data_IF_958637203072
#
_entry.id   IF_958637203072
#
_cell.length_a   1.000
_cell.length_b   1.000
_cell.length_c   1.000
_cell.angle_alpha   90.00
_cell.angle_beta   90.00
_cell.angle_gamma   90.00
#
_symmetry.space_group_name_H-M   'P 1'
#
loop_
_entity.id
_entity.type
_entity.pdbx_description
1 polymer ?
#
# COMPACT_ATOMS: atom_id res chain seq x y z
N UNK A 1 -58.33 -5.62 30.54
CA UNK A 1 -56.63 -5.04 30.34
C UNK A 1 -56.82 -3.29 30.32
N UNK A 2 -57.61 -2.32 31.27
CA UNK A 2 -57.54 -1.24 31.19
C UNK A 2 -56.65 -0.21 31.43
N UNK A 3 -55.14 -0.74 32.24
CA UNK A 3 -54.01 -0.15 32.28
C UNK A 3 -53.01 -0.75 32.67
N UNK A 4 -52.72 -1.55 31.47
CA UNK A 4 -50.94 -2.00 31.05
C UNK A 4 -51.14 -3.15 31.71
N UNK A 5 -51.70 -4.22 32.62
CA UNK A 5 -51.40 -5.18 33.35
C UNK A 5 -51.06 -6.07 32.66
N UNK A 6 -50.34 -7.14 32.68
CA UNK A 6 -49.87 -8.02 31.94
C UNK A 6 -50.74 -9.43 32.09
N UNK A 7 -51.26 -9.44 33.89
CA UNK A 7 -51.95 -10.75 34.40
C UNK A 7 -52.04 -10.15 36.08
N UNK A 8 -53.32 -10.94 36.28
CA UNK A 8 -54.05 -10.66 37.48
C UNK A 8 -53.87 -12.03 38.19
N UNK A 9 -53.60 -11.83 39.56
CA UNK A 9 -53.31 -13.02 40.54
C UNK A 9 -54.80 -13.23 41.79
N UNK A 10 -55.50 -13.23 41.61
CA UNK A 10 -56.88 -13.62 42.65
C UNK A 10 -56.26 -14.21 43.98
N UNK A 11 -56.71 -13.30 45.05
CA UNK A 11 -56.27 -13.38 46.85
C UNK A 11 -57.45 -14.24 46.94
N UNK A 12 -57.21 -15.42 47.90
CA UNK A 12 -56.02 -15.94 48.65
C UNK A 12 -54.96 -16.69 47.49
N UNK A 13 -53.63 -16.79 47.05
CA UNK A 13 -53.15 -17.61 46.01
C UNK A 13 -51.25 -17.68 46.81
N UNK A 14 -51.23 -19.24 46.45
CA UNK A 14 -50.14 -20.01 47.39
C UNK A 14 -49.07 -19.32 46.91
N UNK A 15 -48.17 -19.50 47.62
CA UNK A 15 -46.55 -19.06 46.82
C UNK A 15 -46.08 -19.37 46.02
N UNK A 16 -46.60 -20.79 45.72
CA UNK A 16 -45.96 -21.75 44.23
C UNK A 16 -46.69 -21.19 43.17
N UNK A 17 -47.84 -20.70 42.67
CA UNK A 17 -48.97 -20.35 42.29
C UNK A 17 -48.38 -18.83 41.70
N UNK A 18 -47.76 -18.07 42.97
CA UNK A 18 -47.17 -16.72 42.24
C UNK A 18 -46.20 -16.80 41.82
N UNK A 19 -44.96 -17.85 41.77
CA UNK A 19 -43.69 -17.98 41.54
C UNK A 19 -44.02 -18.58 39.97
N UNK A 20 -45.21 -19.05 39.66
CA UNK A 20 -45.61 -19.64 38.70
C UNK A 20 -45.99 -18.62 37.44
N UNK A 21 -46.23 -17.69 38.04
CA UNK A 21 -47.30 -16.84 37.17
C UNK A 21 -45.95 -16.07 36.82
N UNK A 22 -45.67 -15.60 37.67
CA UNK A 22 -44.31 -14.69 37.94
C UNK A 22 -42.79 -15.34 37.15
N UNK A 23 -42.84 -16.67 36.74
CA UNK A 23 -41.82 -17.36 35.51
C UNK A 23 -42.66 -17.10 34.34
N UNK A 24 -44.20 -17.58 34.04
CA UNK A 24 -44.54 -17.28 32.62
C UNK A 24 -44.61 -15.99 32.23
N UNK A 25 -44.52 -14.45 33.30
CA UNK A 25 -44.52 -13.32 33.01
C UNK A 25 -43.17 -12.87 32.21
N UNK A 26 -42.07 -13.59 32.90
CA UNK A 26 -40.92 -13.41 32.52
C UNK A 26 -40.46 -13.96 31.42
N UNK A 27 -40.50 -15.31 31.30
CA UNK A 27 -40.78 -15.97 29.95
C UNK A 27 -41.00 -15.27 28.63
N UNK A 28 -42.48 -14.40 29.17
CA UNK A 28 -42.70 -14.09 27.88
C UNK A 28 -42.58 -12.74 27.81
N UNK A 29 -42.32 -12.11 28.45
CA UNK A 29 -41.29 -10.74 28.29
C UNK A 29 -40.14 -10.82 27.67
N UNK A 30 -39.09 -12.33 27.90
CA UNK A 30 -37.89 -12.87 27.34
C UNK A 30 -38.25 -13.08 25.65
N UNK A 31 -39.18 -13.54 25.57
CA UNK A 31 -39.76 -14.16 24.53
C UNK A 31 -39.89 -12.78 23.46
N UNK A 32 -40.98 -11.24 24.08
CA UNK A 32 -41.47 -10.75 23.13
C UNK A 32 -39.92 -9.57 22.77
N UNK A 33 -38.81 -9.61 23.79
CA UNK A 33 -37.76 -8.76 23.80
C UNK A 33 -36.78 -9.32 22.48
N UNK A 34 -36.85 -10.86 22.93
CA UNK A 34 -36.15 -11.62 21.96
C UNK A 34 -36.57 -11.63 20.26
N UNK A 35 -37.95 -11.51 20.30
CA UNK A 35 -38.96 -11.29 18.41
C UNK A 35 -38.78 -10.08 18.51
N UNK A 36 -38.42 -9.24 19.18
CA UNK A 36 -38.43 -7.18 19.16
C UNK A 36 -36.85 -7.64 18.28
N UNK A 37 -35.89 -7.73 19.00
CA UNK A 37 -34.52 -7.93 18.81
C UNK A 37 -34.47 -8.37 17.04
N UNK A 38 -34.64 -9.54 17.13
CA UNK A 38 -34.52 -10.76 15.94
C UNK A 38 -35.32 -9.57 14.68
N UNK A 39 -36.57 -8.50 14.76
CA UNK A 39 -37.78 -8.18 14.15
C UNK A 39 -36.59 -6.78 14.03
N UNK A 40 -35.48 -6.21 14.76
CA UNK A 40 -34.91 -5.06 14.50
C UNK A 40 -33.81 -5.52 13.61
N UNK A 41 -32.40 -6.47 14.03
CA UNK A 41 -31.77 -7.26 13.05
C UNK A 41 -32.34 -7.59 11.66
N UNK A 42 -33.26 -7.94 11.40
CA UNK A 42 -33.96 -8.21 10.12
C UNK A 42 -34.00 -6.96 9.40
N UNK A 43 -34.78 -5.96 10.16
CA UNK A 43 -35.06 -4.77 9.25
C UNK A 43 -34.07 -4.02 8.94
N UNK A 44 -32.51 -3.77 10.00
CA UNK A 44 -31.29 -3.50 9.48
C UNK A 44 -30.51 -4.09 8.24
N UNK A 45 -30.78 -5.01 8.28
CA UNK A 45 -30.46 -6.17 6.81
C UNK A 45 -31.26 -5.77 5.70
N UNK A 46 -32.46 -5.67 5.83
CA UNK A 46 -33.07 -5.17 5.13
C UNK A 46 -32.54 -3.37 4.22
N UNK A 47 -32.62 -2.81 5.57
CA UNK A 47 -31.97 -1.30 5.41
C UNK A 47 -31.19 -1.38 4.19
N UNK A 48 -29.95 -2.05 4.99
CA UNK A 48 -28.22 -2.31 4.35
C UNK A 48 -28.56 -2.56 2.56
N UNK A 49 -29.31 -3.61 2.84
CA UNK A 49 -29.67 -4.30 1.41
C UNK A 49 -30.20 -3.40 0.37
N UNK A 50 -30.99 -2.57 0.80
CA UNK A 50 -31.65 -1.66 -0.25
C UNK A 50 -30.82 -0.54 -0.32
N UNK A 51 -30.00 0.17 0.61
CA UNK A 51 -29.28 1.16 0.51
C UNK A 51 -28.23 0.64 -0.36
N UNK A 52 -27.29 -0.62 -0.48
CA UNK A 52 -26.49 -0.95 -1.37
C UNK A 52 -26.84 -1.29 -2.81
N UNK A 53 -27.95 -1.59 -3.28
CA UNK A 53 -28.58 -1.69 -4.19
C UNK A 53 -28.82 0.20 -5.11
N UNK A 54 -29.25 0.45 -3.98
CA UNK A 54 -29.41 2.72 -4.30
C UNK A 54 -27.83 2.80 -5.07
N UNK A 55 -26.97 2.57 -4.43
CA UNK A 55 -25.52 3.03 -4.67
C UNK A 55 -24.63 1.76 -6.08
N UNK A 56 -25.21 0.86 -5.89
CA UNK A 56 -25.13 0.20 -7.22
C UNK A 56 -25.68 0.91 -8.66
N UNK A 57 -26.97 1.62 -8.67
CA UNK A 57 -27.83 2.07 -9.39
C UNK A 57 -28.65 0.56 -9.88
N UNK A 58 -28.90 -0.57 -8.82
CA UNK A 58 -29.51 -1.35 -9.41
C UNK A 58 -30.83 -1.57 -8.52
N UNK A 59 -31.76 -0.44 -8.62
CA UNK A 59 -32.83 -0.47 -8.41
C UNK A 59 -33.81 0.56 -8.61
N UNK A 60 -34.88 0.12 -9.27
CA UNK A 60 -35.87 1.32 -10.25
C UNK A 60 -36.09 1.71 -8.83
N UNK A 61 -36.60 3.22 -10.05
CA UNK A 61 -37.86 4.60 -8.93
C UNK A 61 -38.76 3.76 -8.26
N UNK A 62 -39.81 3.22 -8.92
CA UNK A 62 -40.94 2.63 -8.11
C UNK A 62 -40.45 1.52 -7.10
N UNK A 63 -39.71 0.61 -7.31
CA UNK A 63 -39.37 -0.47 -6.46
C UNK A 63 -38.35 0.42 -5.01
N UNK A 64 -37.56 1.23 -5.68
CA UNK A 64 -37.48 2.51 -4.08
C UNK A 64 -38.06 3.32 -3.59
N UNK A 65 -39.22 3.57 -3.87
CA UNK A 65 -40.17 4.14 -3.47
C UNK A 65 -40.96 3.22 -2.11
N UNK A 66 -41.46 1.89 -2.49
CA UNK A 66 -42.36 0.77 -2.05
C UNK A 66 -40.91 0.63 -1.25
N UNK A 67 -40.24 0.23 -1.10
CA UNK A 67 -38.94 -0.36 -0.36
C UNK A 67 -38.68 0.32 0.84
N UNK A 68 -38.51 1.99 0.50
CA UNK A 68 -38.00 3.19 1.63
C UNK A 68 -39.21 3.20 2.43
N UNK A 69 -40.82 3.58 2.12
CA UNK A 69 -41.45 3.34 2.94
C UNK A 69 -41.86 1.86 3.74
N UNK A 70 -41.48 0.92 3.17
CA UNK A 70 -41.83 -0.66 4.23
C UNK A 70 -40.29 -0.30 5.06
N UNK A 71 -39.30 0.18 4.93
CA UNK A 71 -38.05 -0.02 6.04
C UNK A 71 -38.31 1.40 7.03
N UNK A 72 -39.06 2.34 6.95
CA UNK A 72 -39.32 3.52 7.22
C UNK A 72 -38.21 4.70 6.92
N UNK A 73 -37.84 4.33 6.33
CA UNK A 73 -36.45 5.70 5.63
C UNK A 73 -37.44 6.71 4.19
N UNK A 74 -36.87 7.92 4.82
CA UNK A 74 -37.33 9.39 3.87
C UNK A 74 -35.73 9.54 3.29
N UNK A 75 -36.36 9.44 1.68
CA UNK A 75 -35.01 10.01 1.27
C UNK A 75 -35.27 10.99 0.09
N UNK A 76 -36.95 11.82 0.00
CA UNK A 76 -37.72 11.98 -1.07
C UNK A 76 -37.01 13.46 -1.34
N UNK A 77 -36.63 13.69 -0.31
CA UNK A 77 -37.02 15.50 -0.43
C UNK A 77 -35.36 16.63 0.16
N UNK A 78 -35.20 17.35 -0.41
CA UNK A 78 -33.68 17.97 -0.41
C UNK A 78 -32.40 17.56 -1.14
N UNK A 79 -31.58 18.53 -1.00
CA UNK A 79 -29.94 18.03 -1.30
C UNK A 79 -29.55 17.00 -0.30
N UNK A 80 -28.80 16.14 -1.53
CA UNK A 80 -28.47 14.66 -0.37
C UNK A 80 -26.85 14.55 -1.49
N UNK A 81 -26.08 14.31 -0.01
CA UNK A 81 -24.25 13.72 -0.44
C UNK A 81 -24.19 12.19 0.79
N UNK A 82 -23.56 11.69 -0.41
CA UNK A 82 -22.70 10.63 0.45
C UNK A 82 -21.11 10.99 0.90
N UNK A 83 -21.31 10.21 2.02
CA UNK A 83 -19.84 10.55 2.64
C UNK A 83 -19.14 9.03 2.92
N UNK A 84 -18.21 8.54 2.60
CA UNK A 84 -17.58 6.94 2.91
C UNK A 84 -16.48 7.27 3.79
N UNK A 85 -16.81 6.79 5.08
CA UNK A 85 -15.22 6.37 5.87
C UNK A 85 -14.75 4.76 5.43
N UNK A 86 -13.24 5.17 5.06
CA UNK A 86 -12.18 3.68 5.41
C UNK A 86 -11.46 3.82 6.24
N UNK A 87 -11.46 2.74 6.90
CA UNK A 87 -10.25 2.52 8.11
C UNK A 87 -9.03 2.50 7.42
N UNK A 88 -8.03 2.95 8.47
CA UNK A 88 -6.68 3.16 7.35
C UNK A 88 -6.11 1.88 8.25
N UNK A 89 -5.46 1.16 7.38
CA UNK A 89 -4.52 0.35 8.10
C UNK A 89 -3.43 0.71 8.77
N UNK A 90 -3.27 0.79 9.74
CA UNK A 90 -1.72 0.97 10.83
C UNK A 90 -0.90 -0.40 10.43
N UNK A 91 0.15 -0.10 9.78
CA UNK A 91 1.35 -1.33 9.21
C UNK A 91 1.43 -1.94 10.49
N UNK A 92 1.10 -3.17 10.75
CA UNK A 92 1.60 -3.71 11.92
C UNK A 92 2.95 -3.11 12.98
N UNK A 93 3.31 -2.89 14.02
CA UNK A 93 4.14 -2.95 14.59
C UNK A 93 5.54 -3.91 14.74
N UNK A 94 6.31 -3.59 14.54
CA UNK A 94 7.38 -4.87 14.69
C UNK A 94 7.23 -6.15 15.60
N UNK A 95 6.18 -6.88 15.07
CA UNK A 95 6.45 -8.18 15.97
C UNK A 95 5.57 -9.05 15.10
N UNK A 96 6.10 -10.49 14.74
CA UNK A 96 5.38 -11.80 14.65
C UNK A 96 5.09 -12.54 13.06
N UNK A 97 5.65 -13.02 12.91
CA UNK A 97 5.19 -13.85 11.64
C UNK A 97 4.61 -15.08 12.25
N UNK A 98 3.18 -14.98 12.21
CA UNK A 98 2.86 -16.60 12.55
C UNK A 98 1.31 -16.54 11.58
N UNK A 99 0.85 -17.52 10.55
CA UNK A 99 -0.64 -17.59 10.28
C UNK A 99 -1.65 -17.62 11.03
N UNK A 100 -1.45 -17.61 11.91
CA UNK A 100 -2.86 -17.14 13.33
C UNK A 100 -3.04 -15.71 13.02
N UNK A 101 -2.51 -14.54 12.40
CA UNK A 101 -2.49 -13.35 12.77
C UNK A 101 -3.48 -12.49 11.50
N UNK A 102 -3.76 -13.47 10.48
CA UNK A 102 -4.88 -13.01 9.24
C UNK A 102 -5.92 -12.87 9.97
N UNK A 103 -6.35 -13.78 10.69
CA UNK A 103 -7.53 -14.46 11.34
C UNK A 103 -8.21 -12.95 12.33
N UNK A 104 -7.10 -12.62 13.23
CA UNK A 104 -7.48 -11.45 14.48
C UNK A 104 -7.27 -10.15 13.62
N UNK A 105 -6.07 -10.33 12.70
CA UNK A 105 -6.21 -8.95 11.62
C UNK A 105 -7.91 -8.44 11.08
N UNK A 106 -8.20 -9.59 10.73
CA UNK A 106 -9.50 -9.73 10.22
C UNK A 106 -10.95 -9.16 10.89
N UNK A 107 -10.62 -10.06 11.87
CA UNK A 107 -11.84 -9.76 13.46
C UNK A 107 -11.43 -8.53 13.79
N UNK A 108 -9.87 -8.06 14.39
CA UNK A 108 -10.04 -7.02 14.74
C UNK A 108 -10.80 -5.67 13.65
N UNK A 109 -10.24 -5.89 12.52
CA UNK A 109 -11.08 -4.42 11.20
C UNK A 109 -12.73 -5.02 11.41
N UNK A 110 -13.75 -6.03 11.39
CA UNK A 110 -14.77 -6.18 11.47
C UNK A 110 -15.76 -5.57 13.01
N UNK A 111 -14.64 -5.40 13.94
CA UNK A 111 -14.87 -4.84 14.65
C UNK A 111 -14.32 -3.51 15.00
N UNK A 112 -13.77 -2.83 14.43
CA UNK A 112 -13.28 -1.38 14.05
C UNK A 112 -14.21 -0.68 13.29
N UNK A 113 -14.68 -1.70 12.51
CA UNK A 113 -15.98 -0.90 11.34
C UNK A 113 -17.27 -0.46 12.12
N UNK A 114 -17.33 -1.85 13.08
CA UNK A 114 -18.85 -2.11 13.65
C UNK A 114 -18.71 -0.73 14.85
N UNK A 115 -17.64 -0.42 15.22
CA UNK A 115 -17.46 0.59 16.35
C UNK A 115 -17.38 1.60 15.25
N UNK A 116 -17.04 2.20 14.51
CA UNK A 116 -17.43 3.20 13.36
C UNK A 116 -18.79 3.88 13.34
N UNK A 117 -19.70 2.25 13.10
CA UNK A 117 -20.78 2.58 12.61
C UNK A 117 -21.88 3.05 13.52
N UNK A 118 -21.19 2.86 14.77
CA UNK A 118 -22.38 2.49 16.10
C UNK A 118 -21.81 3.77 16.09
N UNK A 119 -21.11 4.64 16.23
CA UNK A 119 -20.54 5.83 17.05
C UNK A 119 -21.46 6.59 15.59
N UNK A 120 -21.27 6.52 14.43
CA UNK A 120 -21.82 7.58 13.34
C UNK A 120 -23.44 7.46 13.60
N UNK A 121 -23.84 6.34 13.83
CA UNK A 121 -25.61 6.10 13.95
C UNK A 121 -26.23 7.18 15.05
N UNK A 122 -25.15 6.81 16.39
CA UNK A 122 -25.88 7.63 17.29
C UNK A 122 -25.82 8.94 17.54
N UNK A 123 -24.66 9.35 16.84
CA UNK A 123 -24.59 11.25 16.62
C UNK A 123 -24.97 11.21 15.73
N UNK A 124 -25.54 10.90 14.98
CA UNK A 124 -26.57 11.11 13.69
C UNK A 124 -28.07 11.00 13.63
N UNK A 125 -28.45 10.13 14.58
CA UNK A 125 -29.59 9.92 14.72
C UNK A 125 -30.04 11.21 15.81
N UNK A 126 -29.53 11.18 16.49
CA UNK A 126 -29.53 12.29 17.38
C UNK A 126 -29.80 13.97 16.92
N UNK A 127 -29.45 13.97 15.72
CA UNK A 127 -29.65 15.05 14.99
C UNK A 127 -30.52 15.18 13.92
N UNK A 128 -30.88 13.75 13.47
CA UNK A 128 -31.93 13.42 12.90
C UNK A 128 -31.33 13.97 10.48
N UNK A 129 -29.90 13.64 10.97
CA UNK A 129 -30.05 14.71 9.79
C UNK A 129 -28.85 13.48 8.59
N UNK A 130 -28.69 12.23 8.83
CA UNK A 130 -28.48 11.26 8.03
C UNK A 130 -28.66 9.72 8.07
N UNK A 131 -28.27 8.85 6.99
CA UNK A 131 -28.60 7.30 7.66
C UNK A 131 -27.43 6.86 7.22
N UNK A 132 -27.10 5.88 7.90
CA UNK A 132 -25.31 5.07 8.59
C UNK A 132 -25.90 3.85 7.86
N UNK A 133 -25.29 3.52 6.95
CA UNK A 133 -25.06 2.08 6.24
C UNK A 133 -23.93 1.43 6.10
N UNK A 134 -23.43 -0.34 6.16
CA UNK A 134 -22.18 -0.63 5.57
C UNK A 134 -22.09 -1.10 4.06
N UNK A 135 -21.28 -0.70 3.13
CA UNK A 135 -21.51 -1.11 1.85
C UNK A 135 -20.68 -1.92 2.22
N UNK A 136 -20.49 -3.10 0.42
CA UNK A 136 -19.71 -4.24 0.53
C UNK A 136 -18.56 -4.52 -0.07
N UNK A 137 -17.97 -3.59 0.19
CA UNK A 137 -16.43 -3.78 0.51
C UNK A 137 -16.18 -3.45 2.24
N UNK A 138 -16.99 -2.57 2.88
CA UNK A 138 -17.28 -3.02 4.41
C UNK A 138 -16.62 -1.65 4.99
N UNK A 139 -16.85 -0.60 3.85
CA UNK A 139 -16.89 0.61 4.27
C UNK A 139 -17.93 1.19 5.06
N UNK A 140 -17.85 2.49 6.06
CA UNK A 140 -19.27 2.52 6.86
C UNK A 140 -19.54 3.81 5.62
N UNK A 141 -20.67 3.93 5.28
CA UNK A 141 -21.18 5.05 4.18
C UNK A 141 -22.43 5.65 4.92
N UNK A 142 -22.70 7.02 4.81
CA UNK A 142 -23.56 7.80 5.03
C UNK A 142 -23.86 8.60 4.19
N UNK A 143 -25.20 8.61 4.18
CA UNK A 143 -25.99 9.96 3.43
C UNK A 143 -26.64 10.85 4.63
N UNK A 144 -26.25 11.87 3.52
CA UNK A 144 -26.44 13.13 4.61
C UNK A 144 -28.00 13.79 4.07
N UNK A 145 -28.92 13.91 4.64
CA UNK A 145 -30.24 14.87 3.71
C UNK A 145 -30.02 16.18 4.28
N UNK A 146 -30.64 17.21 3.60
CA UNK A 146 -29.82 18.54 4.30
C UNK A 146 -31.53 19.37 3.30
N UNK A 147 -31.86 20.21 4.28
CA UNK A 147 -33.23 21.19 3.85
C UNK A 147 -32.81 22.63 2.74
N UNK A 148 -31.32 22.33 2.68
CA UNK A 148 -30.91 23.97 1.92
C UNK A 148 -29.91 23.62 1.19
N UNK A 149 -29.47 23.69 0.26
CA UNK A 149 -27.73 23.78 -0.24
C UNK A 149 -26.95 24.57 -0.09
N UNK A 150 -27.70 25.67 0.65
CA UNK A 150 -26.51 26.88 1.17
C UNK A 150 -25.58 26.41 2.55
N UNK A 151 -24.44 26.12 1.88
CA UNK A 151 -23.06 25.55 3.17
C UNK A 151 -23.52 24.37 3.52
N UNK A 152 -23.93 23.48 2.62
CA UNK A 152 -24.14 22.14 3.21
C UNK A 152 -22.90 21.32 3.40
N UNK A 153 -21.80 21.14 2.15
CA UNK A 153 -20.51 20.63 2.67
C UNK A 153 -20.22 21.68 3.79
N UNK A 154 -20.07 22.69 4.57
CA UNK A 154 -20.16 23.31 5.62
C UNK A 154 -20.28 22.58 6.90
N UNK A 155 -21.63 22.28 6.46
CA UNK A 155 -22.14 21.62 7.86
C UNK A 155 -22.06 20.15 7.67
N UNK A 156 -21.64 19.23 6.26
CA UNK A 156 -21.44 18.20 6.51
C UNK A 156 -19.99 18.31 7.28
N UNK A 157 -18.96 19.00 6.63
CA UNK A 157 -17.52 18.77 7.59
C UNK A 157 -17.74 19.20 9.12
N UNK A 158 -18.61 20.19 9.51
CA UNK A 158 -18.12 19.97 10.92
C UNK A 158 -18.74 18.68 11.67
N UNK A 159 -20.07 18.24 10.93
CA UNK A 159 -20.14 16.87 11.83
C UNK A 159 -19.07 15.49 11.21
N UNK A 160 -18.45 15.75 10.78
CA UNK A 160 -17.57 14.92 9.82
C UNK A 160 -16.51 15.15 10.83
N UNK A 161 -15.32 16.50 11.00
CA UNK A 161 -14.83 16.78 11.94
C UNK A 161 -15.42 16.27 12.73
N UNK A 162 -16.09 16.28 13.64
CA UNK A 162 -15.98 15.84 14.94
C UNK A 162 -16.70 14.34 14.96
N UNK A 163 -16.54 13.85 14.26
CA UNK A 163 -16.65 12.33 14.28
C UNK A 163 -14.96 11.74 14.10
N UNK A 164 -13.89 12.35 13.12
CA UNK A 164 -13.05 11.64 13.26
C UNK A 164 -12.33 12.32 14.22
N UNK A 165 -12.56 13.92 15.42
CA UNK A 165 -11.72 14.01 16.33
C UNK A 165 -12.82 12.88 17.62
N UNK A 166 -13.69 12.56 17.60
CA UNK A 166 -14.60 11.83 18.51
C UNK A 166 -13.84 10.01 18.59
N UNK A 167 -13.81 9.33 17.49
CA UNK A 167 -12.99 8.35 16.73
C UNK A 167 -11.62 8.32 16.98
N UNK A 168 -10.85 9.36 16.53
CA UNK A 168 -9.35 9.61 17.29
C UNK A 168 -8.92 9.21 18.76
N UNK A 169 -9.96 10.22 19.62
CA UNK A 169 -9.49 10.55 20.95
C UNK A 169 -10.10 9.21 21.56
N UNK A 170 -11.44 8.83 21.34
CA UNK A 170 -11.74 7.25 22.08
C UNK A 170 -11.24 6.24 21.36
N UNK A 171 -11.43 5.52 20.42
CA UNK A 171 -11.28 4.48 19.52
C UNK A 171 -9.85 4.35 19.39
N UNK A 172 -8.96 5.27 19.12
CA UNK A 172 -7.45 5.45 18.38
C UNK A 172 -7.36 5.05 17.30
N UNK A 173 -8.62 4.69 16.17
CA UNK A 173 -8.70 4.10 15.02
C UNK A 173 -8.29 5.47 13.97
N UNK A 174 -7.70 5.74 12.52
CA UNK A 174 -7.24 6.46 11.89
C UNK A 174 -8.66 6.08 10.77
N UNK A 175 -9.06 7.28 10.12
CA UNK A 175 -9.87 6.76 9.26
C UNK A 175 -9.49 7.67 8.18
N UNK A 176 -10.31 7.65 7.17
CA UNK A 176 -10.17 7.94 5.44
C UNK A 176 -11.57 8.86 5.36
N UNK A 177 -12.12 9.71 5.36
CA UNK A 177 -13.59 10.42 4.89
C UNK A 177 -13.50 11.11 3.32
N UNK A 178 -14.17 10.76 2.53
CA UNK A 178 -14.43 11.28 1.33
C UNK A 178 -15.98 11.43 1.24
N UNK A 179 -16.46 12.75 0.95
CA UNK A 179 -17.76 13.20 0.56
C UNK A 179 -17.89 13.33 -1.38
N UNK A 180 -19.16 12.99 -1.30
CA UNK A 180 -19.15 13.00 -3.01
C UNK A 180 -20.21 14.24 -3.64
N UNK A 181 -20.28 14.33 -4.29
CA UNK A 181 -21.30 15.51 -5.04
C UNK A 181 -22.92 15.18 -4.55
N UNK A 182 -23.40 16.65 -4.32
CA UNK A 182 -24.61 16.97 -4.34
C UNK A 182 -25.49 16.61 -4.97
N UNK A 183 -26.59 15.35 -4.59
CA UNK A 183 -27.60 15.88 -5.74
C UNK A 183 -28.91 15.60 -4.77
N UNK A 184 -29.87 16.04 -5.76
CA UNK A 184 -31.33 16.36 -5.19
C UNK A 184 -32.43 15.00 -5.21
N UNK A 185 -32.59 13.92 -6.24
CA UNK A 185 -33.23 12.66 -6.81
C UNK A 185 -32.32 11.70 -6.07
N UNK A 186 -33.00 10.60 -4.79
CA UNK A 186 -32.34 9.35 -4.39
C UNK A 186 -31.99 8.41 -5.47
N UNK A 187 -32.59 8.45 -6.66
CA UNK A 187 -31.97 7.86 -7.92
C UNK A 187 -30.74 8.05 -8.64
N UNK A 188 -30.37 9.47 -8.02
CA UNK A 188 -28.53 9.56 -8.23
C UNK A 188 -27.53 9.88 -6.95
N UNK A 189 -28.19 9.58 -6.20
CA UNK A 189 -27.25 9.00 -4.89
C UNK A 189 -25.98 7.78 -5.35
N UNK A 190 -26.20 6.97 -6.19
CA UNK A 190 -24.96 6.04 -6.77
C UNK A 190 -23.99 7.26 -7.91
N UNK A 191 -24.13 8.03 -8.02
CA UNK A 191 -23.21 9.63 -8.43
C UNK A 191 -22.51 10.01 -7.57
N UNK A 192 -23.27 10.09 -6.30
CA UNK A 192 -22.43 10.84 -5.44
C UNK A 192 -21.90 9.62 -4.57
N UNK A 193 -21.84 8.30 -5.04
CA UNK A 193 -21.04 7.29 -4.06
C UNK A 193 -20.02 7.12 -4.68
N UNK A 194 -20.09 7.23 -6.24
CA UNK A 194 -19.21 7.33 -7.26
C UNK A 194 -18.26 8.53 -6.60
N UNK A 195 -18.59 9.58 -6.84
CA UNK A 195 -17.28 10.91 -6.67
C UNK A 195 -16.86 10.54 -5.31
N UNK A 196 -17.74 10.15 -4.44
CA UNK A 196 -16.72 10.15 -2.57
C UNK A 196 -15.55 8.91 -3.06
N UNK A 197 -15.88 7.73 -3.56
CA UNK A 197 -14.75 6.34 -3.53
C UNK A 197 -13.80 6.98 -4.35
N UNK A 198 -14.13 7.70 -5.70
CA UNK A 198 -13.10 8.59 -6.85
C UNK A 198 -12.18 9.63 -5.77
N UNK A 199 -12.92 10.02 -4.81
CA UNK A 199 -12.46 11.36 -4.26
C UNK A 199 -11.61 10.43 -3.11
N UNK A 200 -11.95 9.31 -2.42
CA UNK A 200 -10.99 8.85 -1.29
C UNK A 200 -9.58 8.17 -1.88
N UNK A 201 -9.42 7.78 -3.19
CA UNK A 201 -8.00 7.66 -3.66
C UNK A 201 -6.80 8.85 -3.46
N UNK A 202 -7.94 9.60 -3.49
CA UNK A 202 -6.72 11.15 -3.17
C UNK A 202 -6.33 11.45 -1.62
N UNK A 203 -6.95 10.83 -0.97
CA UNK A 203 -6.32 10.85 0.71
C UNK A 203 -5.21 10.37 0.74
N UNK A 204 -4.91 9.66 -0.21
CA UNK A 204 -3.06 9.39 0.06
C UNK A 204 -2.19 10.43 -0.01
N UNK A 205 -2.51 11.51 -0.91
CA UNK A 205 -1.70 12.59 -0.74
C UNK A 205 -2.20 13.21 0.04
N UNK A 206 -3.34 13.99 0.62
CA UNK A 206 -3.93 14.88 1.43
C UNK A 206 -3.92 14.38 2.75
N UNK A 207 -3.63 13.02 3.02
CA UNK A 207 -3.07 12.00 4.57
C UNK A 207 -4.63 11.70 5.08
N UNK A 208 -4.36 11.35 6.38
CA UNK A 208 -5.46 10.45 7.33
C UNK A 208 -6.03 11.25 7.86
N UNK A 209 -7.07 11.37 8.52
CA UNK A 209 -8.01 12.13 9.39
C UNK A 209 -8.32 13.11 8.76
N UNK A 210 -8.69 13.32 8.00
CA UNK A 210 -9.22 14.66 7.23
C UNK A 210 -10.28 14.22 5.92
N UNK A 211 -11.00 15.25 6.13
CA UNK A 211 -12.48 15.48 5.03
C UNK A 211 -11.71 15.67 4.06
N UNK A 212 -12.33 14.97 2.47
CA UNK A 212 -11.93 15.75 1.12
C UNK A 212 -13.68 15.66 0.45
N UNK A 213 -13.92 16.62 -0.03
CA UNK A 213 -14.98 17.00 -0.89
C UNK A 213 -14.48 16.41 -2.03
N UNK A 214 -15.36 16.09 -2.83
CA UNK A 214 -15.37 15.91 -4.47
C UNK A 214 -15.35 17.23 -4.81
N UNK A 215 -16.25 18.28 -4.89
CA UNK A 215 -16.07 19.85 -5.21
C UNK A 215 -14.85 20.16 -5.28
N UNK A 216 -13.82 19.59 -4.02
CA UNK A 216 -12.52 20.54 -3.67
C UNK A 216 -11.37 20.04 -4.87
N UNK A 217 -11.74 18.47 -5.16
CA UNK A 217 -10.56 17.91 -5.93
C UNK A 217 -11.47 17.56 -7.35
N UNK A 218 -12.68 17.65 -7.93
CA UNK A 218 -12.44 17.26 -9.20
C UNK A 218 -12.24 18.16 -10.72
N UNK A 219 -11.68 19.28 -10.73
CA UNK A 219 -10.78 19.54 -11.18
C UNK A 219 -9.66 18.78 -11.62
N UNK A 220 -9.16 18.19 -10.78
CA UNK A 220 -7.78 17.54 -10.94
C UNK A 220 -8.07 15.82 -11.47
N UNK A 221 -9.29 15.29 -11.94
CA UNK A 221 -9.76 14.37 -12.36
C UNK A 221 -9.13 14.38 -14.08
N UNK A 222 -8.57 13.51 -14.17
CA UNK A 222 -8.23 13.80 -15.97
C UNK A 222 -6.74 14.33 -15.71
N UNK A 223 -5.75 14.86 -14.88
CA UNK A 223 -4.42 15.22 -15.04
C UNK A 223 -3.89 14.21 -15.07
N UNK A 224 -4.62 13.24 -14.04
CA UNK A 224 -3.74 12.28 -13.52
C UNK A 224 -2.86 10.63 -13.70
N UNK A 225 -3.00 10.91 -15.04
CA UNK A 225 -2.57 9.87 -15.95
C UNK A 225 -1.10 10.06 -16.16
N UNK A 226 -0.32 11.44 -15.61
CA UNK A 226 0.93 11.45 -16.22
C UNK A 226 1.65 10.65 -15.50
N UNK A 227 3.13 9.79 -16.08
CA UNK A 227 3.82 8.96 -14.92
C UNK A 227 4.75 10.06 -14.69
N UNK A 228 5.11 10.07 -13.40
CA UNK A 228 6.30 10.38 -12.42
C UNK A 228 7.42 10.34 -13.59
N UNK A 229 8.04 11.28 -14.21
CA UNK A 229 9.21 10.97 -15.27
C UNK A 229 10.53 11.35 -13.99
N UNK A 230 10.94 10.13 -14.34
CA UNK A 230 12.39 9.81 -13.46
C UNK A 230 13.47 9.90 -13.97
N UNK A 231 14.67 10.76 -13.46
CA UNK A 231 15.61 10.87 -13.84
C UNK A 231 16.75 9.16 -13.67
N UNK A 232 16.67 8.31 -14.49
CA UNK A 232 17.22 6.85 -13.99
C UNK A 232 18.97 7.13 -13.78
N UNK A 233 19.53 7.51 -14.77
CA UNK A 233 21.03 8.30 -14.83
C UNK A 233 21.25 8.96 -14.00
N UNK A 234 20.59 9.83 -13.37
CA UNK A 234 21.15 10.68 -12.04
C UNK A 234 20.92 9.55 -11.03
N UNK A 235 20.08 9.10 -10.94
CA UNK A 235 19.62 7.93 -9.44
C UNK A 235 20.96 6.72 -9.62
N UNK A 236 21.42 6.29 -10.76
CA UNK A 236 21.95 4.97 -10.81
C UNK A 236 23.58 5.70 -10.92
N UNK A 237 23.88 7.10 -11.16
CA UNK A 237 24.95 7.84 -10.80
C UNK A 237 25.29 8.06 -9.47
N UNK A 238 24.18 8.79 -8.30
CA UNK A 238 24.07 8.80 -7.25
C UNK A 238 24.25 7.64 -6.49
N UNK A 239 23.73 6.90 -6.84
CA UNK A 239 24.11 5.27 -6.44
C UNK A 239 25.39 4.94 -6.18
N UNK A 240 25.83 5.06 -7.14
CA UNK A 240 27.16 4.42 -7.72
C UNK A 240 28.34 5.17 -7.21
N UNK A 241 27.74 6.24 -6.83
CA UNK A 241 28.79 7.33 -6.23
C UNK A 241 28.35 6.95 -4.75
N UNK A 242 27.86 6.27 -3.61
CA UNK A 242 27.21 5.99 -2.56
C UNK A 242 26.64 7.90 -1.84
N UNK A 243 26.25 8.79 -2.78
CA UNK A 243 26.15 10.32 -2.51
C UNK A 243 24.27 9.79 -2.19
N UNK A 244 24.21 9.87 -0.92
CA UNK A 244 22.83 9.61 -0.16
C UNK A 244 22.12 10.99 -0.01
N UNK A 245 22.76 12.59 0.26
CA UNK A 245 22.64 13.63 0.63
C UNK A 245 22.14 14.25 -1.07
N UNK A 246 22.60 13.92 -1.69
CA UNK A 246 21.87 14.64 -3.56
C UNK A 246 20.78 13.61 -3.70
N UNK A 247 20.78 12.30 -3.50
CA UNK A 247 19.64 11.68 -3.70
C UNK A 247 18.59 11.46 -2.58
N UNK A 248 18.68 12.08 -1.53
CA UNK A 248 17.31 12.80 -0.69
C UNK A 248 16.80 13.81 -1.35
N UNK A 249 18.13 14.84 -1.47
CA UNK A 249 17.46 16.01 -2.11
C UNK A 249 16.81 16.24 -3.26
N UNK A 250 17.27 14.98 -4.42
CA UNK A 250 15.95 14.82 -5.50
C UNK A 250 14.92 14.22 -4.82
N UNK A 251 14.70 13.20 -4.11
CA UNK A 251 13.58 12.32 -3.67
C UNK A 251 12.73 13.45 -3.15
N UNK A 252 13.28 14.67 -2.04
CA UNK A 252 12.90 15.46 -1.71
C UNK A 252 11.93 16.51 -2.78
N UNK A 253 12.80 16.90 -3.88
CA UNK A 253 11.99 17.76 -4.93
C UNK A 253 11.33 17.31 -5.97
N UNK A 254 11.33 15.70 -6.12
CA UNK A 254 10.08 15.08 -6.69
C UNK A 254 8.82 15.31 -6.43
N UNK A 255 8.79 14.93 -5.03
CA UNK A 255 8.05 15.03 -4.02
C UNK A 255 6.99 16.52 -3.84
N UNK A 256 7.68 16.79 -3.85
CA UNK A 256 7.33 18.54 -3.28
C UNK A 256 6.27 18.96 -4.44
N UNK A 257 5.70 18.74 -5.49
CA UNK A 257 4.87 19.67 -6.13
C UNK A 257 3.29 18.98 -5.71
N UNK A 258 3.70 17.71 -4.82
CA UNK A 258 2.39 17.04 -4.66
C UNK A 258 1.80 17.54 -2.95
N UNK A 259 3.01 17.48 -2.38
CA UNK A 259 2.78 18.52 -1.54
C UNK A 259 1.59 19.65 -1.23
N UNK A 260 2.16 20.44 -2.20
CA UNK A 260 2.07 21.89 -2.66
C UNK A 260 1.09 22.16 -3.27
N UNK A 261 0.34 20.43 -3.76
CA UNK A 261 -0.97 20.59 -4.58
C UNK A 261 -0.31 21.20 -5.85
N UNK A 262 0.80 21.54 -6.07
CA UNK A 262 0.88 21.81 -7.60
C UNK A 262 0.27 21.15 -8.77
N UNK A 263 0.63 19.59 -8.36
CA UNK A 263 0.59 18.78 -9.44
C UNK A 263 0.06 17.36 -8.20
N UNK A 264 -0.65 16.88 -8.64
CA UNK A 264 -1.82 15.43 -8.76
C UNK A 264 -1.44 14.40 -9.67
N UNK A 265 -1.44 13.30 -8.52
CA UNK A 265 -1.06 11.78 -8.57
C UNK A 265 -2.11 10.94 -7.77
N UNK A 266 -2.77 10.16 -8.23
CA UNK A 266 -3.24 8.93 -7.37
C UNK A 266 -2.55 8.20 -6.79
N UNK A 267 -2.52 7.83 -5.53
CA UNK A 267 -1.81 6.70 -4.71
C UNK A 267 -1.24 5.73 -5.98
N UNK A 268 -1.92 5.04 -7.12
CA UNK A 268 -1.02 3.90 -7.82
C UNK A 268 -0.10 4.73 -8.57
N UNK A 269 -0.28 6.12 -9.04
CA UNK A 269 1.11 6.58 -9.54
C UNK A 269 2.65 6.39 -9.08
N UNK A 270 2.04 7.00 -7.35
CA UNK A 270 2.78 7.76 -6.52
C UNK A 270 3.97 6.44 -6.17
N UNK A 271 2.73 4.90 -5.99
CA UNK A 271 3.57 3.81 -5.57
C UNK A 271 4.33 3.20 -6.90
N UNK A 272 3.66 3.37 -7.69
CA UNK A 272 4.50 2.63 -8.91
C UNK A 272 5.69 3.71 -9.22
N UNK A 273 5.87 5.11 -8.73
CA UNK A 273 7.29 5.89 -9.07
C UNK A 273 8.71 5.42 -7.66
N UNK A 274 7.83 4.83 -6.57
CA UNK A 274 8.50 3.88 -5.57
C UNK A 274 8.68 2.94 -5.94
N UNK A 275 7.91 1.79 -6.47
CA UNK A 275 8.41 0.98 -6.68
C UNK A 275 9.59 0.80 -7.52
N UNK A 276 9.60 1.62 -8.88
CA UNK A 276 11.04 2.40 -10.01
C UNK A 276 12.01 2.57 -9.40
N UNK A 277 11.77 3.33 -8.21
CA UNK A 277 13.00 3.81 -7.85
C UNK A 277 13.98 2.72 -6.95
N UNK A 278 13.12 1.99 -6.26
CA UNK A 278 13.19 0.51 -5.30
C UNK A 278 14.17 -0.12 -6.04
N UNK A 279 13.44 -0.76 -7.76
CA UNK A 279 14.22 -1.16 -8.52
C UNK A 279 15.34 -0.87 -9.10
N UNK A 280 15.50 0.42 -9.27
CA UNK A 280 17.03 1.02 -9.12
C UNK A 280 17.66 0.89 -8.51
N UNK A 281 17.51 1.21 -7.10
CA UNK A 281 18.30 0.53 -5.79
C UNK A 281 18.98 -0.80 -5.75
N UNK A 282 17.96 -1.86 -5.84
CA UNK A 282 18.29 -3.40 -5.96
C UNK A 282 19.02 -3.46 -7.19
N UNK A 283 18.99 -2.88 -8.83
CA UNK A 283 19.82 -3.29 -9.46
C UNK A 283 21.02 -2.95 -9.25
N UNK A 284 21.55 -1.77 -8.57
CA UNK A 284 22.70 -1.06 -8.05
C UNK A 284 23.46 -2.35 -6.90
N UNK A 285 22.90 -2.99 -6.94
CA UNK A 285 23.57 -4.31 -6.17
C UNK A 285 24.08 -5.55 -7.17
N UNK A 286 23.58 -5.42 -8.24
CA UNK A 286 24.26 -6.24 -9.48
C UNK A 286 25.13 -7.41 -9.40
N UNK A 287 26.05 -6.39 -8.56
CA UNK A 287 27.76 -6.94 -8.84
C UNK A 287 27.78 -7.85 -7.16
N UNK A 288 27.04 -8.38 -6.54
CA UNK A 288 27.01 -8.24 -4.80
C UNK A 288 27.51 -10.04 -5.00
N UNK A 289 28.23 -10.95 -4.54
CA UNK A 289 28.08 -12.21 -4.14
C UNK A 289 27.01 -12.74 -3.67
N UNK A 290 26.76 -14.38 -4.02
CA UNK A 290 25.16 -14.69 -3.29
C UNK A 290 25.14 -14.97 -1.93
N UNK A 291 26.11 -15.06 -1.33
CA UNK A 291 26.74 -14.88 -0.02
C UNK A 291 25.87 -13.68 0.52
N UNK A 292 25.80 -12.69 0.10
CA UNK A 292 25.57 -11.33 0.99
C UNK A 292 24.05 -11.06 0.43
N UNK A 293 23.64 -11.78 -0.49
CA UNK A 293 21.73 -11.68 -1.08
C UNK A 293 20.69 -11.51 0.16
N UNK A 294 20.83 -12.71 1.11
CA UNK A 294 20.13 -12.73 1.99
C UNK A 294 19.94 -11.35 2.74
N UNK A 295 20.27 -10.26 2.91
CA UNK A 295 20.43 -9.01 3.51
C UNK A 295 19.38 -7.99 2.56
N UNK A 296 20.41 -7.95 0.84
CA UNK A 296 19.37 -7.62 -0.33
C UNK A 296 18.29 -7.90 -0.28
N UNK A 297 17.78 -8.83 0.09
CA UNK A 297 16.77 -9.71 -0.61
C UNK A 297 15.21 -9.12 0.55
N UNK A 298 16.18 -9.46 2.01
CA UNK A 298 14.94 -8.40 3.32
C UNK A 298 14.70 -7.21 2.97
N UNK A 299 16.06 -6.24 2.32
CA UNK A 299 15.65 -5.10 2.15
C UNK A 299 14.46 -5.23 1.11
N UNK A 300 15.14 -5.75 -0.07
CA UNK A 300 13.79 -5.95 -1.07
C UNK A 300 12.17 -6.27 -0.70
N UNK A 301 12.11 -7.35 0.33
CA UNK A 301 10.73 -7.82 0.43
C UNK A 301 10.00 -6.43 1.58
N UNK A 302 11.10 -5.97 2.43
CA UNK A 302 10.33 -5.15 3.41
C UNK A 302 9.97 -3.55 2.54
N UNK A 303 10.75 -2.96 1.70
CA UNK A 303 10.77 -2.29 0.37
C UNK A 303 9.24 -2.48 -0.19
N UNK A 304 9.18 -3.31 -0.77
CA UNK A 304 8.53 -3.62 -1.00
C UNK A 304 7.30 -3.83 -0.95
N UNK A 305 6.99 -4.57 0.80
CA UNK A 305 6.12 -4.81 1.26
C UNK A 305 5.19 -2.87 2.14
N UNK A 306 6.17 -2.71 2.74
CA UNK A 306 6.40 -1.04 3.04
C UNK A 306 5.49 0.02 1.65
N UNK A 307 6.16 -0.14 0.19
CA UNK A 307 5.60 0.48 -0.50
C UNK A 307 3.96 0.24 -1.15
N UNK A 308 3.61 -1.27 -0.70
CA UNK A 308 2.07 -1.42 -0.94
C UNK A 308 1.24 -1.41 0.40
N UNK A 309 1.90 -1.01 1.74
CA UNK A 309 0.96 -0.93 2.58
C UNK A 309 1.11 0.40 3.43
N UNK A 310 1.77 1.43 2.77
CA UNK A 310 1.72 2.85 2.83
C UNK A 310 0.74 3.47 2.57
N UNK A 311 0.13 4.13 3.60
CA UNK A 311 -1.56 4.44 3.47
C UNK A 311 -1.48 6.51 3.06
N UNK A 312 -0.31 6.76 2.96
CA UNK A 312 0.53 8.26 2.34
C UNK A 312 1.33 8.56 2.27
N UNK A 313 1.34 9.87 1.54
CA UNK A 313 2.73 10.40 0.64
C UNK A 313 3.65 10.47 1.20
N UNK A 314 3.62 11.07 2.83
CA UNK A 314 4.63 11.09 3.73
C UNK A 314 5.49 9.99 4.04
N UNK A 315 4.59 9.09 4.22
CA UNK A 315 5.33 7.44 4.83
C UNK A 315 5.65 6.79 3.66
N UNK A 316 5.43 6.96 2.57
CA UNK A 316 5.90 6.77 1.00
C UNK A 316 7.02 7.30 0.66
N UNK A 317 7.65 8.72 1.25
CA UNK A 317 8.57 9.18 0.47
C UNK A 317 9.65 8.61 1.89
N UNK A 318 9.40 8.76 3.06
CA UNK A 318 10.13 7.94 4.05
C UNK A 318 10.53 6.38 3.97
N UNK A 319 9.83 5.99 3.61
CA UNK A 319 10.22 4.50 3.12
C UNK A 319 10.69 4.50 2.06
N UNK A 320 10.43 5.01 0.65
CA UNK A 320 11.70 5.53 0.12
C UNK A 320 13.78 5.87 0.21
N UNK A 321 13.28 6.81 1.32
CA UNK A 321 14.59 7.39 1.64
C UNK A 321 15.22 6.59 2.65
N UNK A 322 14.30 5.75 3.76
CA UNK A 322 15.04 4.99 4.54
C UNK A 322 15.59 3.56 3.68
N UNK A 323 15.04 3.21 3.02
CA UNK A 323 15.37 1.84 1.45
C UNK A 323 16.90 2.96 1.07
N UNK A 324 16.98 4.32 0.36
CA UNK A 324 18.07 3.85 -0.10
C UNK A 324 19.37 4.38 1.16
N UNK A 325 18.80 4.72 2.25
CA UNK A 325 19.91 5.28 3.17
C UNK A 325 20.70 3.96 3.31
N UNK A 326 19.85 2.84 3.97
CA UNK A 326 20.02 1.27 4.45
C UNK A 326 20.91 0.47 3.17
N UNK A 327 20.24 0.80 1.77
CA UNK A 327 21.23 0.72 0.78
C UNK A 327 22.71 1.22 0.37
N UNK A 328 22.51 1.49 0.84
CA UNK A 328 23.85 3.04 0.62
C UNK A 328 24.83 2.61 1.95
N UNK A 329 24.22 2.34 2.99
CA UNK A 329 25.20 1.37 4.40
C UNK A 329 25.74 0.15 4.15
N UNK A 330 24.84 -0.26 3.02
CA UNK A 330 24.56 -2.00 3.39
C UNK A 330 25.66 -2.45 1.88
N UNK A 331 25.87 -1.45 1.14
CA UNK A 331 27.19 -1.42 0.08
C UNK A 331 28.36 -0.90 0.52
N UNK A 332 28.65 0.23 1.66
CA UNK A 332 29.28 0.55 2.50
C UNK A 332 29.93 -0.31 3.14
N UNK A 333 29.21 -1.66 3.91
CA UNK A 333 29.35 -2.25 4.69
C UNK A 333 30.16 -3.20 4.02
N UNK A 334 29.71 -3.56 2.67
CA UNK A 334 30.03 -5.02 2.00
C UNK A 334 31.54 -4.80 1.76
N UNK A 335 31.63 -3.47 1.28
CA UNK A 335 32.47 -2.96 0.52
C UNK A 335 34.22 -2.92 1.69
N UNK A 336 34.05 -2.67 2.77
CA UNK A 336 35.00 -2.36 4.11
C UNK A 336 35.12 -3.94 5.27
N UNK A 337 33.73 -4.50 5.07
CA UNK A 337 33.79 -5.90 5.68
C UNK A 337 34.21 -7.12 4.82
N UNK A 338 34.49 -7.22 3.54
CA UNK A 338 34.90 -8.25 2.86
C UNK A 338 36.20 -8.30 2.20
N UNK A 339 36.80 -7.46 1.95
CA UNK A 339 38.33 -7.43 1.21
C UNK A 339 39.12 -6.61 1.61
N UNK A 340 40.41 -7.03 1.81
CA UNK A 340 41.46 -6.14 2.19
C UNK A 340 41.69 -5.26 1.28
N UNK A 341 42.22 -3.32 1.81
CA UNK A 341 42.67 -2.41 0.73
C UNK A 341 43.69 -3.13 -0.72
N UNK A 342 44.02 -4.20 -0.35
CA UNK A 342 44.33 -4.72 -1.90
C UNK A 342 43.93 -5.35 -2.50
N UNK A 343 42.85 -6.22 -2.06
CA UNK A 343 41.61 -6.97 -2.83
C UNK A 343 40.74 -6.09 -3.50
N UNK A 344 40.43 -4.93 -2.88
CA UNK A 344 39.70 -3.88 -2.96
C UNK A 344 40.35 -2.91 -4.71
N UNK A 345 41.45 -2.96 -4.31
CA UNK A 345 42.50 -2.32 -5.64
C UNK A 345 42.55 -3.33 -6.67
N UNK A 346 42.40 -4.43 -6.61
CA UNK A 346 42.46 -5.67 -8.10
C UNK A 346 40.87 -5.39 -8.55
N UNK A 347 39.85 -5.42 -7.50
CA UNK A 347 38.53 -5.42 -8.19
C UNK A 347 38.17 -4.25 -8.96
N UNK A 348 38.96 -3.14 -8.08
CA UNK A 348 38.70 -1.75 -9.27
C UNK A 348 39.62 -1.74 -10.45
N UNK A 349 40.52 -2.42 -10.25
CA UNK A 349 41.41 -2.29 -11.92
C UNK A 349 40.78 -3.19 -12.41
N UNK A 350 39.84 -4.50 -11.98
CA UNK A 350 39.44 -5.20 -13.04
C UNK A 350 38.22 -4.71 -13.47
N UNK A 351 37.64 -3.61 -12.85
CA UNK A 351 35.84 -3.08 -13.08
C UNK A 351 36.29 -1.81 -14.06
N UNK A 352 37.86 -1.06 -13.81
CA UNK A 352 37.95 -0.24 -14.90
C UNK A 352 38.71 -0.48 -16.35
N UNK A 353 39.50 -1.87 -16.43
CA UNK A 353 40.35 -2.32 -17.59
C UNK A 353 40.08 -4.08 -17.34
N UNK A 354 38.73 -4.30 -17.63
CA UNK A 354 38.03 -5.65 -18.01
C UNK A 354 38.06 -5.98 -19.45
N UNK A 355 38.45 -4.90 -20.68
CA UNK A 355 38.34 -4.63 -21.41
C UNK A 355 39.44 -5.36 -22.64
N UNK A 356 40.76 -5.64 -21.53
CA UNK A 356 42.20 -5.38 -22.10
C UNK A 356 42.14 -7.02 -21.98
N UNK A 357 42.29 -7.37 -22.96
CA UNK A 357 42.18 -8.90 -23.08
C UNK A 357 44.11 -9.65 -22.41
N UNK A 358 44.83 -8.34 -21.93
CA UNK A 358 45.81 -8.73 -21.56
C UNK A 358 45.66 -9.06 -19.86
N UNK A 359 44.98 -8.32 -19.21
CA UNK A 359 44.70 -7.69 -17.78
C UNK A 359 44.95 -9.70 -17.23
N UNK A 360 46.29 -9.55 -15.85
CA UNK A 360 46.12 -10.38 -15.85
C UNK A 360 46.88 -10.21 -14.25
N UNK A 361 46.96 -11.36 -13.03
CA UNK A 361 47.19 -11.57 -11.88
C UNK A 361 48.55 -10.81 -11.52
N UNK A 362 49.46 -11.45 -12.77
CA UNK A 362 50.88 -10.90 -12.63
C UNK A 362 50.52 -9.18 -13.02
N UNK A 363 50.43 -9.07 -14.14
CA UNK A 363 50.16 -6.86 -14.48
C UNK A 363 49.20 -6.26 -13.42
N UNK A 364 48.54 -6.86 -12.57
CA UNK A 364 48.56 -6.02 -11.51
C UNK A 364 49.22 -6.28 -10.39
N UNK A 365 49.90 -7.27 -9.90
CA UNK A 365 50.60 -7.91 -8.80
C UNK A 365 52.26 -6.98 -9.24
N UNK A 366 52.50 -6.70 -10.37
CA UNK A 366 54.18 -5.75 -10.87
C UNK A 366 53.49 -4.71 -10.83
N UNK A 367 51.98 -4.34 -10.95
CA UNK A 367 51.59 -2.71 -10.68
C UNK A 367 51.45 -2.47 -9.30
N UNK A 368 51.58 -2.97 -8.27
CA UNK A 368 51.31 -2.85 -7.18
C UNK A 368 51.96 -3.31 -6.25
N UNK A 369 53.61 -4.09 -6.64
CA UNK A 369 54.74 -4.28 -6.04
C UNK A 369 54.39 -5.34 -5.14
N UNK A 370 53.54 -6.35 -5.51
CA UNK A 370 53.08 -7.01 -4.43
C UNK A 370 53.74 -8.61 -5.34
N UNK A 371 54.14 -10.10 -4.21
CA UNK A 371 54.19 -11.04 -5.07
C UNK A 371 52.57 -11.67 -5.47
N UNK A 372 53.18 -11.86 -6.41
CA UNK A 372 51.58 -12.83 -7.28
C UNK A 372 51.02 -13.91 -6.69
N UNK A 373 52.03 -15.00 -6.32
CA UNK A 373 51.68 -16.05 -5.52
C UNK A 373 50.64 -15.91 -4.79
N UNK A 374 51.60 -14.41 -3.64
CA UNK A 374 50.62 -14.30 -2.28
C UNK A 374 49.37 -13.18 -2.61
N UNK A 375 49.37 -12.53 -3.61
CA UNK A 375 48.29 -11.77 -4.12
C UNK A 375 47.13 -12.73 -4.77
N UNK A 376 47.67 -13.92 -5.25
CA UNK A 376 46.34 -14.90 -5.61
C UNK A 376 46.39 -15.75 -5.18
N UNK A 377 46.72 -16.22 -3.83
CA UNK A 377 46.02 -16.45 -2.58
C UNK A 377 44.66 -15.71 -1.53
N UNK A 378 45.33 -14.86 -1.48
CA UNK A 378 45.02 -13.48 -0.78
C UNK A 378 43.44 -13.18 -1.41
N UNK A 379 43.29 -13.17 -3.15
CA UNK A 379 42.55 -12.67 -3.52
C UNK A 379 41.20 -13.76 -3.95
N UNK A 380 41.83 -15.50 -3.71
CA UNK A 380 40.95 -16.25 -3.76
C UNK A 380 40.26 -16.86 -2.37
N UNK A 381 41.12 -16.60 -1.33
CA UNK A 381 40.97 -16.51 0.12
C UNK A 381 39.84 -15.42 0.07
N UNK A 382 39.76 -14.35 -0.29
CA UNK A 382 38.94 -13.40 0.12
C UNK A 382 37.16 -13.21 -0.77
N UNK A 383 37.79 -13.34 -1.81
CA UNK A 383 36.95 -13.76 -3.38
C UNK A 383 36.33 -15.25 -3.47
N UNK A 384 36.40 -16.04 -2.72
CA UNK A 384 36.37 -17.20 -3.19
C UNK A 384 36.61 -18.05 -4.40
N UNK A 385 37.11 -17.05 -5.38
CA UNK A 385 37.53 -17.18 -6.72
C UNK A 385 38.82 -16.81 -7.45
N UNK A 386 39.56 -17.53 -7.73
CA UNK A 386 40.38 -17.53 -8.83
C UNK A 386 40.19 -16.14 -9.36
N UNK A 387 41.59 -15.35 -9.55
CA UNK A 387 41.30 -13.96 -10.70
C UNK A 387 41.02 -14.50 -11.77
N UNK A 388 41.33 -15.47 -12.55
CA UNK A 388 40.99 -15.49 -13.70
C UNK A 388 39.35 -16.27 -13.95
N UNK A 389 38.83 -16.88 -12.27
CA UNK A 389 37.87 -17.00 -12.66
C UNK A 389 36.53 -16.18 -12.64
N UNK A 390 36.99 -14.79 -11.54
CA UNK A 390 36.67 -13.60 -10.94
C UNK A 390 36.55 -13.06 -12.44
N UNK A 391 37.34 -12.72 -13.10
CA UNK A 391 37.46 -11.60 -14.06
C UNK A 391 36.52 -12.33 -15.52
N UNK A 392 36.59 -14.03 -15.42
CA UNK A 392 35.30 -14.13 -16.67
C UNK A 392 33.84 -14.40 -16.04
N UNK A 393 34.14 -14.31 -15.14
CA UNK A 393 32.49 -14.00 -14.19
C UNK A 393 32.13 -12.91 -14.88
N UNK A 394 32.54 -11.59 -14.56
CA UNK A 394 32.42 -10.21 -15.01
C UNK A 394 32.46 -10.27 -16.05
N UNK A 395 33.25 -10.55 -16.93
CA UNK A 395 33.23 -10.27 -18.57
C UNK A 395 31.81 -11.11 -18.93
N UNK A 396 31.39 -12.04 -18.82
CA UNK A 396 30.22 -12.74 -18.97
C UNK A 396 29.01 -12.14 -18.72
N UNK A 397 28.90 -10.95 -17.50
CA UNK A 397 27.62 -10.83 -17.13
C UNK A 397 27.83 -9.36 -18.02
N UNK A 398 29.26 -8.27 -18.21
CA UNK A 398 29.03 -7.61 -19.30
C UNK A 398 28.18 -7.88 -20.84
N UNK A 399 28.67 -9.27 -20.96
CA UNK A 399 28.56 -9.57 -22.31
C UNK A 399 27.02 -9.93 -22.42
N UNK A 400 26.51 -10.90 -21.18
CA UNK A 400 24.44 -10.55 -21.23
C UNK A 400 24.51 -9.30 -21.08
N UNK A 401 24.92 -8.44 -20.64
CA UNK A 401 24.09 -6.85 -21.26
C UNK A 401 24.23 -6.42 -22.65
N UNK A 402 25.27 -6.83 -23.10
CA UNK A 402 25.79 -6.43 -24.26
C UNK A 402 24.64 -7.33 -25.34
N UNK A 403 24.21 -9.00 -25.45
CA UNK A 403 23.51 -9.23 -25.74
C UNK A 403 21.53 -8.73 -25.63
N UNK A 404 21.24 -8.59 -24.43
CA UNK A 404 20.33 -7.35 -24.26
C UNK A 404 19.90 -6.86 -24.84
N UNK A 405 21.20 -5.50 -24.71
CA UNK A 405 21.12 -4.31 -25.52
C UNK A 405 21.23 -3.73 -26.86
N UNK A 406 21.40 -4.69 -27.31
CA UNK A 406 22.52 -4.22 -28.36
C UNK A 406 22.35 -5.46 -29.95
N UNK A 407 22.80 -5.31 -30.69
CA UNK A 407 22.31 -5.97 -32.04
C UNK A 407 23.99 -6.37 -32.59
N UNK A 408 24.97 -6.35 -31.65
CA UNK A 408 26.34 -7.30 -31.96
C UNK A 408 26.58 -8.39 -32.02
N UNK A 409 27.02 -8.84 -33.18
CA UNK A 409 27.65 -10.35 -33.25
C UNK A 409 28.13 -10.74 -31.93
N UNK A 410 28.28 -12.16 -31.89
CA UNK A 410 29.12 -13.31 -30.71
C UNK A 410 30.55 -12.81 -30.68
N UNK A 411 31.46 -12.58 -31.58
CA UNK A 411 32.36 -12.82 -32.02
C UNK A 411 32.73 -10.95 -31.78
N UNK A 412 31.87 -9.89 -31.99
CA UNK A 412 32.18 -8.47 -31.60
C UNK A 412 31.62 -8.33 -30.60
N UNK A 413 30.76 -8.99 -29.55
CA UNK A 413 30.83 -8.80 -28.09
C UNK A 413 32.14 -9.56 -27.44
N UNK A 414 32.39 -10.80 -27.52
CA UNK A 414 33.79 -11.19 -27.22
C UNK A 414 34.83 -10.06 -27.25
N UNK A 415 35.26 -9.63 -27.84
CA UNK A 415 36.29 -8.60 -28.40
C UNK A 415 35.64 -7.65 -27.44
N UNK A 416 34.49 -6.57 -27.06
CA UNK A 416 34.43 -5.73 -26.54
C UNK A 416 34.38 -6.42 -25.19
N UNK A 417 33.92 -7.48 -24.68
CA UNK A 417 34.31 -7.75 -23.42
C UNK A 417 35.78 -8.31 -22.73
N UNK A 418 36.79 -7.97 -23.68
CA UNK A 418 37.93 -8.48 -23.59
C UNK A 418 38.10 -9.78 -23.61
N UNK A 419 37.57 -11.04 -24.49
CA UNK A 419 38.17 -12.47 -24.40
C UNK A 419 38.87 -12.63 -25.81
N UNK A 420 40.23 -12.66 -25.20
CA UNK A 420 41.07 -12.65 -26.97
C UNK A 420 40.85 -13.67 -27.81
N UNK A 421 40.06 -14.69 -27.57
CA UNK A 421 39.54 -15.84 -28.09
C UNK A 421 38.16 -16.55 -28.16
N UNK A 422 36.90 -16.27 -29.21
CA UNK A 422 35.89 -16.34 -29.22
C UNK A 422 35.33 -17.56 -28.67
N UNK A 423 36.10 -19.00 -29.30
CA UNK A 423 36.44 -20.46 -29.01
C UNK A 423 36.05 -20.77 -26.91
N UNK A 424 37.13 -19.65 -26.55
CA UNK A 424 37.25 -19.46 -24.71
C UNK A 424 36.02 -18.92 -24.43
N UNK A 425 35.81 -17.62 -24.97
CA UNK A 425 34.53 -17.05 -24.58
C UNK A 425 33.49 -17.91 -24.36
N UNK A 426 32.98 -18.61 -25.46
CA UNK A 426 32.10 -19.39 -25.61
C UNK A 426 31.86 -20.89 -24.59
N UNK A 427 32.76 -21.03 -24.45
CA UNK A 427 32.88 -22.53 -23.80
C UNK A 427 32.83 -21.88 -22.16
N UNK A 428 33.51 -20.79 -22.08
CA UNK A 428 33.30 -20.04 -20.40
C UNK A 428 32.09 -19.75 -20.31
N UNK A 429 31.52 -18.74 -21.39
CA UNK A 429 29.94 -18.31 -21.11
C UNK A 429 28.75 -19.33 -21.05
N UNK A 430 29.13 -20.79 -21.60
CA UNK A 430 28.02 -21.91 -21.48
C UNK A 430 28.54 -22.44 -20.09
N UNK A 431 29.54 -22.43 -19.51
CA UNK A 431 29.85 -22.42 -18.22
C UNK A 431 29.33 -22.18 -17.25
N UNK A 432 29.26 -20.78 -16.95
CA UNK A 432 28.74 -19.98 -16.44
C UNK A 432 27.09 -19.65 -16.48
N UNK A 433 26.49 -19.53 -17.08
CA UNK A 433 25.23 -20.19 -17.80
C UNK A 433 24.20 -20.68 -18.07
N UNK A 434 24.37 -21.89 -18.26
CA UNK A 434 24.24 -23.02 -18.59
C UNK A 434 23.85 -23.62 -19.89
N UNK A 435 23.81 -22.50 -20.73
CA UNK A 435 23.10 -22.21 -22.30
C UNK A 435 24.37 -21.25 -23.40
N UNK A 436 24.39 -22.02 -24.41
CA UNK A 436 24.93 -20.97 -25.21
C UNK A 436 24.83 -19.66 -25.16
N UNK A 437 26.28 -18.36 -25.83
CA UNK A 437 25.57 -16.95 -26.12
C UNK A 437 25.09 -16.45 -27.00
N UNK A 438 24.55 -18.03 -27.82
CA UNK A 438 23.60 -17.33 -29.35
C UNK A 438 21.73 -17.82 -28.80
N UNK A 439 21.76 -18.79 -27.79
CA UNK A 439 20.68 -19.28 -27.25
C UNK A 439 20.46 -17.82 -26.54
N UNK A 440 21.00 -17.21 -25.41
CA UNK A 440 20.46 -16.02 -24.74
C UNK A 440 20.14 -15.03 -25.17
N UNK A 441 19.88 -14.54 -27.15
CA UNK A 441 19.54 -13.64 -27.47
C UNK A 441 18.24 -13.57 -27.85
N UNK A 442 17.83 -15.00 -27.99
CA UNK A 442 16.36 -15.82 -27.63
C UNK A 442 15.24 -15.41 -26.71
#
# INVERSE_FOLDING_TARGET
>A
MRYGAVDYILKPSGKEEIEHIIGEIIDNIEDEVISRLKNSEHLQLLKNNILNRVIRNDISSRELREKMKFVGLDLTNGPMSIAIIKLVKTPPGKASTNHSEETEEENSLAWKTFAIYNVCNEMLEAKKKGIVFTDAAGYVVIIFTETSEEAVDKKIKEILDDFIAYINKTLKIDVSIAVGSTVRASRNLYKSYEDAYKTLEYQFVFGINTVLFYQEIRNYFGETNKSIELDHDLITRLLAENNYDELEKYIKKLFVPFYTKDKFADGYVLRNCALEIIILVLQSFSGIPMTDRGRILKIKEEALHKVATESSLVNLQDTILDTLKTAIEERTITKHKKYSRLILEVIHNIEGHYTDPNLSLQSLADKMHVNTAYLGRIFKKETNHSFTSYLNLFRVEKAKKLYLTTNYKGTEICDKVGFANYNYFYIVFRKIEGMNPTDFRK
#
